data_IF_082893863957
#
_entry.id   IF_082893863957
#
_cell.length_a   1.000
_cell.length_b   1.000
_cell.length_c   1.000
_cell.angle_alpha   90.00
_cell.angle_beta   90.00
_cell.angle_gamma   90.00
#
_symmetry.space_group_name_H-M   'P 1'
#
loop_
_entity.id
_entity.type
_entity.pdbx_description
1 polymer ?
#
# COMPACT_ATOMS: atom_id res chain seq x y z
N UNK A 1 10.58 -11.75 -19.90
CA UNK A 1 10.50 -10.74 -18.72
C UNK A 1 9.72 -10.92 -17.83
N UNK A 2 10.53 -12.27 -16.28
CA UNK A 2 9.56 -12.83 -15.51
C UNK A 2 9.23 -11.52 -14.50
N UNK A 3 7.94 -12.56 -13.58
CA UNK A 3 6.90 -11.78 -12.89
C UNK A 3 7.92 -11.36 -11.72
N UNK A 4 8.69 -11.80 -10.90
CA UNK A 4 9.75 -11.12 -10.43
C UNK A 4 10.45 -9.66 -10.86
N UNK A 5 10.98 -10.21 -12.55
CA UNK A 5 11.45 -8.49 -13.02
C UNK A 5 10.49 -7.72 -12.84
N UNK A 6 8.99 -7.85 -13.51
CA UNK A 6 8.14 -6.68 -13.50
C UNK A 6 7.70 -6.02 -11.96
N UNK A 7 8.00 -7.11 -10.85
CA UNK A 7 7.73 -6.43 -9.71
C UNK A 7 8.96 -5.33 -9.37
N UNK A 8 10.33 -5.97 -9.11
CA UNK A 8 11.01 -4.77 -9.05
C UNK A 8 10.88 -3.71 -10.03
N UNK A 9 10.80 -3.84 -11.14
CA UNK A 9 10.53 -2.67 -11.98
C UNK A 9 9.61 -1.65 -11.33
N UNK A 10 8.59 -2.01 -11.24
CA UNK A 10 7.54 -1.16 -10.95
C UNK A 10 7.62 -1.12 -9.47
N UNK A 11 8.36 -1.59 -8.48
CA UNK A 11 8.77 -1.01 -7.19
C UNK A 11 9.80 -0.05 -7.49
N UNK A 12 10.67 -0.23 -8.26
CA UNK A 12 11.43 1.04 -8.35
C UNK A 12 11.33 2.49 -8.94
N UNK A 13 10.03 1.78 -9.77
CA UNK A 13 9.22 3.12 -11.00
C UNK A 13 8.59 4.04 -10.06
N UNK A 14 7.87 3.53 -8.86
CA UNK A 14 6.89 4.06 -8.32
C UNK A 14 7.11 4.47 -6.99
N UNK A 15 6.87 5.79 -6.45
CA UNK A 15 7.00 5.98 -4.89
C UNK A 15 6.31 5.31 -4.06
N UNK A 16 5.53 5.18 -4.60
CA UNK A 16 4.28 4.27 -3.46
C UNK A 16 3.58 3.55 -4.49
N UNK A 17 3.74 2.04 -4.26
CA UNK A 17 2.83 0.97 -4.54
C UNK A 17 1.99 0.23 -3.89
N UNK A 18 0.75 -0.25 -4.21
CA UNK A 18 -0.26 -1.46 -3.34
C UNK A 18 -0.57 -2.44 -4.17
N UNK A 19 0.27 -3.71 -4.02
CA UNK A 19 -0.34 -5.21 -4.46
C UNK A 19 -1.71 -5.58 -3.32
N UNK A 20 -2.36 -5.08 -4.31
CA UNK A 20 -4.41 -5.71 -3.78
C UNK A 20 -4.77 -6.76 -4.39
N UNK A 21 -5.94 -7.25 -4.04
CA UNK A 21 -6.79 -7.85 -4.79
C UNK A 21 -7.85 -6.64 -5.36
N UNK A 22 -8.38 -6.95 -6.56
CA UNK A 22 -8.73 -5.83 -7.47
C UNK A 22 -7.98 -4.86 -7.64
N UNK A 23 -8.75 -3.46 -7.63
CA UNK A 23 -8.00 -2.03 -8.25
C UNK A 23 -8.79 -1.37 -7.00
N UNK A 24 -7.95 -0.15 -6.76
CA UNK A 24 -8.08 1.11 -6.01
C UNK A 24 -9.55 1.59 -6.10
N UNK A 25 -10.43 1.28 -7.46
CA UNK A 25 -11.39 1.94 -7.51
C UNK A 25 -12.59 0.96 -7.14
N UNK A 26 -11.80 -0.39 -7.64
CA UNK A 26 -12.70 -1.71 -7.11
C UNK A 26 -12.12 -2.85 -6.28
N UNK A 27 -11.63 -2.57 -5.16
CA UNK A 27 -11.44 -3.67 -4.43
C UNK A 27 -12.43 -5.02 -4.04
N UNK A 28 -11.61 -6.06 -3.99
CA UNK A 28 -12.20 -7.66 -4.40
C UNK A 28 -12.11 -7.91 -2.95
N UNK A 29 -11.23 -7.54 -1.78
CA UNK A 29 -11.27 -8.12 -0.27
C UNK A 29 -11.46 -7.12 0.60
N UNK A 30 -11.98 -7.27 1.87
CA UNK A 30 -12.04 -6.18 2.89
C UNK A 30 -10.78 -5.53 3.20
N UNK A 31 -9.65 -6.41 3.31
CA UNK A 31 -8.24 -6.09 3.59
C UNK A 31 -7.76 -5.20 2.49
N UNK A 32 -8.01 -5.24 1.39
CA UNK A 32 -7.27 -4.60 0.48
C UNK A 32 -8.08 -2.88 0.42
N UNK A 33 -9.34 -3.35 0.31
CA UNK A 33 -10.36 -2.10 0.25
C UNK A 33 -10.40 -1.30 1.62
N UNK A 34 -9.50 -1.68 2.90
CA UNK A 34 -9.24 -0.84 3.85
C UNK A 34 -7.85 -0.16 3.77
N UNK A 35 -6.69 -0.53 2.93
CA UNK A 35 -5.64 0.21 2.70
C UNK A 35 -5.62 1.13 1.63
N UNK A 36 -6.22 0.79 0.61
CA UNK A 36 -6.68 1.52 -0.62
C UNK A 36 -7.43 2.56 -0.26
N UNK A 37 -8.13 2.58 0.78
CA UNK A 37 -9.31 3.73 1.21
C UNK A 37 -8.57 4.58 2.27
N UNK A 38 -7.67 4.29 3.24
CA UNK A 38 -6.74 4.78 3.74
C UNK A 38 -6.00 5.53 3.04
N UNK A 39 -5.29 5.53 1.48
CA UNK A 39 -4.42 5.97 0.88
C UNK A 39 -5.07 6.77 -0.41
N UNK A 40 -6.31 6.65 -0.53
CA UNK A 40 -7.29 6.92 -1.17
C UNK A 40 -7.77 8.43 -0.52
N UNK A 41 -8.31 8.46 1.09
CA UNK A 41 -8.65 9.35 1.71
C UNK A 41 -7.52 10.24 2.28
N UNK A 42 -6.32 10.00 2.22
CA UNK A 42 -5.51 10.50 2.46
C UNK A 42 -4.68 12.04 0.97
N UNK A 43 -5.36 11.14 0.03
CA UNK A 43 -4.94 11.79 -1.31
C UNK A 43 -3.51 11.24 -1.65
N UNK A 44 -2.79 10.27 -1.13
CA UNK A 44 -1.59 9.60 -1.70
C UNK A 44 -1.59 9.43 -3.14
N UNK A 45 -0.75 9.71 -4.04
CA UNK A 45 -0.71 9.44 -5.27
C UNK A 45 0.12 7.84 -5.43
N UNK A 46 -0.85 6.74 -5.58
CA UNK A 46 -0.13 5.75 -5.84
C UNK A 46 -0.31 4.47 -6.53
N UNK A 47 0.62 3.49 -7.49
CA UNK A 47 0.15 2.34 -8.44
C UNK A 47 -0.33 1.61 -7.54
N UNK A 48 -1.46 1.13 -8.39
CA UNK A 48 -1.89 -0.10 -7.93
C UNK A 48 -2.25 -1.23 -8.79
N UNK A 49 -1.88 -2.35 -8.19
CA UNK A 49 -1.57 -3.52 -8.70
C UNK A 49 -2.87 -4.98 -8.63
N UNK A 50 -3.24 -5.02 -9.28
CA UNK A 50 -4.31 -6.32 -9.30
C UNK A 50 -3.65 -7.78 -9.08
N UNK A 51 -3.65 -8.29 -8.56
CA UNK A 51 -2.76 -9.39 -8.25
C UNK A 51 -3.83 -10.42 -8.41
N UNK A 52 -5.41 -10.37 -8.29
CA UNK A 52 -5.93 -11.48 -9.14
C UNK A 52 -6.07 -11.02 -10.50
N UNK A 53 -5.49 -10.39 -11.14
CA UNK A 53 -5.31 -10.99 -13.22
C UNK A 53 -4.15 -11.40 -13.64
N UNK A 54 -3.04 -11.35 -12.65
CA UNK A 54 -2.21 -12.47 -12.71
C UNK A 54 -1.46 -13.15 -11.94
N UNK A 55 -1.63 -14.44 -11.85
CA UNK A 55 -1.44 -15.11 -10.46
C UNK A 55 -0.19 -15.53 -10.44
N UNK A 56 1.01 -15.04 -11.76
CA UNK A 56 2.55 -15.02 -11.28
C UNK A 56 2.54 -13.98 -10.35
N UNK A 57 2.11 -13.02 -10.37
CA UNK A 57 2.40 -11.59 -9.75
C UNK A 57 2.08 -11.91 -8.53
N UNK A 58 1.20 -12.25 -8.55
CA UNK A 58 0.45 -12.51 -6.38
C UNK A 58 1.24 -13.69 -5.59
N UNK A 59 1.96 -14.65 -6.69
CA UNK A 59 2.71 -15.40 -5.91
C UNK A 59 4.36 -14.77 -5.67
N UNK A 60 4.68 -14.07 -7.17
CA UNK A 60 6.15 -13.73 -7.25
C UNK A 60 5.81 -12.37 -5.85
N UNK A 61 5.05 -11.43 -5.98
CA UNK A 61 5.43 -10.72 -4.60
C UNK A 61 5.25 -11.22 -3.52
N UNK A 62 4.78 -12.61 -2.92
CA UNK A 62 4.99 -13.12 -1.51
C UNK A 62 6.16 -13.77 -1.47
N UNK A 63 6.53 -14.15 -2.70
CA UNK A 63 8.27 -14.67 -2.45
C UNK A 63 9.06 -13.38 -2.40
N UNK A 64 8.73 -12.45 -2.91
CA UNK A 64 9.50 -11.22 -3.03
C UNK A 64 9.52 -10.29 -1.75
N UNK A 65 8.86 -10.68 -0.92
CA UNK A 65 8.83 -9.68 0.29
C UNK A 65 8.67 -10.78 1.32
N UNK A 66 9.03 -12.18 0.85
CA UNK A 66 8.94 -13.36 2.27
C UNK A 66 7.63 -12.68 3.12
N UNK A 67 6.43 -11.97 2.85
CA UNK A 67 5.49 -12.39 3.29
C UNK A 67 4.08 -12.94 2.50
N UNK A 68 3.26 -13.38 3.45
CA UNK A 68 2.22 -14.73 2.63
C UNK A 68 0.76 -14.16 2.28
N UNK A 69 0.88 -12.81 2.82
CA UNK A 69 -0.87 -12.23 2.42
C UNK A 69 -0.56 -10.61 1.58
N UNK A 70 -1.64 -10.51 1.34
CA UNK A 70 -2.33 -9.23 0.40
C UNK A 70 -3.48 -8.86 1.02
N UNK A 71 -3.34 -7.40 1.12
CA UNK A 71 -2.78 -6.23 0.54
C UNK A 71 -0.81 -5.81 1.07
N UNK A 72 -0.42 -5.37 -0.09
CA UNK A 72 1.51 -5.13 0.42
C UNK A 72 1.65 -4.07 -0.12
N UNK A 73 1.62 -3.19 0.82
CA UNK A 73 2.12 -1.55 0.36
C UNK A 73 3.92 -1.43 0.59
N UNK A 74 4.48 -0.58 -0.29
CA UNK A 74 5.76 -0.60 -0.64
C UNK A 74 5.51 1.51 -0.60
N UNK A 75 6.58 1.68 -0.20
CA UNK A 75 6.44 3.21 0.04
C UNK A 75 8.75 3.17 -0.02
N UNK A 76 8.75 3.66 -1.50
CA UNK A 76 10.32 4.39 -1.92
C UNK A 76 10.44 3.12 -1.48
N UNK A 77 10.37 1.88 -2.38
CA UNK A 77 11.25 0.48 -1.94
C UNK A 77 11.22 -0.49 -0.77
N UNK A 78 10.80 0.10 -0.29
CA UNK A 78 10.91 -0.26 1.35
C UNK A 78 8.97 -1.34 1.15
N UNK A 79 9.26 -2.16 1.91
CA UNK A 79 8.13 -3.30 2.58
C UNK A 79 7.58 -2.23 3.40
N UNK A 80 6.83 -1.97 3.45
CA UNK A 80 5.91 -1.29 4.55
C UNK A 80 5.21 -2.46 5.52
N UNK A 81 3.84 -3.10 4.93
CA UNK A 81 3.17 -4.33 5.27
C UNK A 81 2.06 -4.03 4.94
N UNK A 82 0.76 -5.02 5.41
CA UNK A 82 -0.60 -5.28 4.92
C UNK A 82 -1.42 -3.95 5.48
N UNK A 83 -2.60 -5.11 6.28
CA UNK A 83 -3.99 -4.24 6.35
C UNK A 83 -3.69 -3.71 7.68
N UNK A 84 -3.14 -4.77 8.66
CA UNK A 84 -3.32 -4.27 10.15
C UNK A 84 -2.16 -3.34 10.74
N UNK A 85 -0.92 -3.20 10.14
CA UNK A 85 0.38 -2.59 10.24
C UNK A 85 -0.27 -1.42 9.30
N UNK A 86 -0.31 -1.40 8.44
CA UNK A 86 -0.86 0.08 7.80
C UNK A 86 -2.02 1.03 8.91
N UNK A 87 -3.14 0.38 9.30
CA UNK A 87 -3.90 0.57 10.17
C UNK A 87 -3.52 1.37 11.59
N UNK A 88 -2.70 0.67 11.87
CA UNK A 88 -2.05 1.03 12.72
C UNK A 88 -1.04 2.13 12.88
N UNK A 89 -0.13 1.94 11.95
CA UNK A 89 0.79 3.20 11.11
C UNK A 89 -0.17 4.26 11.04
N UNK A 90 -0.88 4.38 10.59
CA UNK A 90 -1.59 5.33 10.51
C UNK A 90 -2.56 5.94 11.64
N UNK A 91 -3.12 5.10 12.97
CA UNK A 91 -3.39 5.34 14.35
C UNK A 91 -2.92 6.12 15.21
N UNK A 92 -1.56 5.78 14.54
CA UNK A 92 -0.22 6.15 15.87
C UNK A 92 0.19 7.55 15.36
N UNK A 93 0.11 7.70 14.09
CA UNK A 93 0.73 8.61 13.39
C UNK A 93 2.18 8.17 12.74
N UNK A 94 2.67 6.89 12.92
CA UNK A 94 3.90 6.40 12.32
C UNK A 94 4.08 6.37 10.75
N UNK A 95 2.90 6.66 9.80
CA UNK A 95 2.86 6.69 8.55
C UNK A 95 2.57 7.76 8.33
N UNK A 96 2.15 8.92 9.01
CA UNK A 96 2.47 10.57 8.44
C UNK A 96 3.74 10.58 8.93
N UNK A 97 4.80 10.02 10.09
CA UNK A 97 6.13 10.98 9.77
C UNK A 97 6.74 9.93 8.39
N UNK A 98 6.33 8.03 8.15
CA UNK A 98 6.87 7.84 6.85
C UNK A 98 6.81 8.70 6.00
N UNK A 99 6.15 9.26 5.23
CA UNK A 99 5.47 10.12 4.23
C UNK A 99 6.15 10.97 4.42
N UNK A 100 6.26 12.23 5.57
CA UNK A 100 7.19 13.58 5.48
C UNK A 100 8.63 12.86 5.69
N UNK A 101 9.42 12.03 6.07
CA UNK A 101 10.21 11.17 5.84
C UNK A 101 10.68 11.11 4.50
N UNK A 102 9.97 10.45 3.73
CA UNK A 102 10.12 9.64 2.34
C UNK A 102 9.99 10.75 0.74
N UNK A 103 9.26 12.06 1.86
CA UNK A 103 9.15 13.21 0.67
C UNK A 103 7.89 12.64 0.06
N UNK A 104 6.57 11.60 0.87
CA UNK A 104 5.33 11.36 -0.32
C UNK A 104 4.41 12.32 -0.01
N UNK A 105 3.52 13.15 -0.48
CA UNK A 105 2.76 14.01 -0.05
C UNK A 105 1.69 13.24 0.35
N UNK A 106 0.54 13.78 0.96
CA UNK A 106 -0.88 13.40 1.85
C UNK A 106 -0.76 14.40 2.32
N UNK A 107 -2.48 14.61 2.35
CA UNK A 107 -3.49 15.66 3.44
C UNK A 107 -3.33 15.49 4.71
N UNK A 108 -2.70 16.04 5.57
CA UNK A 108 -2.08 16.03 6.88
C UNK A 108 -3.22 16.32 7.54
N UNK A 109 -4.28 17.52 7.10
CA UNK A 109 -5.78 17.37 8.12
C UNK A 109 -6.61 16.41 8.10
N UNK A 110 -6.48 15.62 6.89
CA UNK A 110 -7.50 14.15 6.67
C UNK A 110 -6.75 13.43 7.80
N UNK A 111 -5.70 13.12 8.14
CA UNK A 111 -5.22 11.91 8.64
C UNK A 111 -5.05 12.84 10.48
N UNK A 112 -5.59 13.57 10.82
CA UNK A 112 -5.53 14.78 12.12
C UNK A 112 -7.68 13.81 12.15
N UNK A 113 -7.88 14.23 11.25
CA UNK A 113 -9.45 13.68 11.44
C UNK A 113 -9.73 12.46 11.44
N UNK A 114 -9.63 11.27 10.39
CA UNK A 114 -9.13 10.03 10.75
C UNK A 114 -8.02 9.60 12.42
N UNK A 115 -7.61 10.23 13.27
CA UNK A 115 -7.24 9.82 14.14
C UNK A 115 -8.17 10.08 15.57
N UNK A 116 -8.58 11.73 15.21
CA UNK A 116 -9.62 12.00 16.15
C UNK A 116 -10.66 11.07 16.75
N UNK A 117 -11.37 10.33 15.01
CA UNK A 117 -12.61 9.89 14.77
C UNK A 117 -12.40 8.45 15.51
N UNK A 118 -11.11 7.83 16.25
CA UNK A 118 -10.53 6.79 16.06
C UNK A 118 -9.95 6.53 17.68
N UNK A 119 -10.04 7.84 18.11
CA UNK A 119 -9.20 8.05 19.40
C UNK A 119 -10.51 7.82 20.79
#
# INVERSE_FOLDING_TARGET
MTALDQIKADIAGNDVILYMKGTKDMPQCGFSSRVAGVLNYLGVTYKDVNVLADPDVRQGIKDYSDWPTIPQLYVKGDFVGGCDIVTEMMLSGELDKLFDDKGIAYDKGRADQIRAANA
#
